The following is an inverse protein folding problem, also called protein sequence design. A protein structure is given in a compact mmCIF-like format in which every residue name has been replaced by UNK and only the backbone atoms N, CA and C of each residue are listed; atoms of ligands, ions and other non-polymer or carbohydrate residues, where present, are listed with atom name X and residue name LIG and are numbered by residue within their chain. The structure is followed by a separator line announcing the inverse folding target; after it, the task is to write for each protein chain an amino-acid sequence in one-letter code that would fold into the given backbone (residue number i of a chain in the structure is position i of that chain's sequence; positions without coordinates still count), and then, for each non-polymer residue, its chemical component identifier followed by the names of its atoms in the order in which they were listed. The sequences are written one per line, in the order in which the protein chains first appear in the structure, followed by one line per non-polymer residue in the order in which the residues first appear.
data_IF_833362116730
#
_entry.id   IF_833362116730
#
_cell.length_a   1.000
_cell.length_b   1.000
_cell.length_c   1.000
_cell.angle_alpha   90.00
_cell.angle_beta   90.00
_cell.angle_gamma   90.00
#
_symmetry.space_group_name_H-M   'P 1'
#
loop_
_entity.id
_entity.type
_entity.pdbx_description
1 polymer ?
#
# COMPACT_ATOMS: atom_id res chain seq x y z
N UNK A 1 22.66 -23.49 21.17
CA UNK A 1 23.54 -22.46 20.95
C UNK A 1 23.16 -21.29 20.55
N UNK A 2 23.44 -19.95 20.90
CA UNK A 2 23.16 -18.96 20.57
C UNK A 2 24.49 -18.23 19.41
N UNK A 3 24.39 -18.78 18.72
CA UNK A 3 25.98 -18.02 17.48
C UNK A 3 25.57 -16.78 17.13
N UNK A 4 26.48 -15.98 18.17
CA UNK A 4 26.55 -13.97 17.99
C UNK A 4 26.74 -13.84 16.50
N UNK A 5 26.28 -12.97 15.96
CA UNK A 5 26.25 -12.76 14.58
C UNK A 5 27.44 -11.72 14.85
N UNK A 6 28.12 -11.68 13.56
CA UNK A 6 29.17 -10.62 13.03
C UNK A 6 28.80 -9.17 13.52
N UNK A 7 29.12 -8.21 13.54
CA UNK A 7 28.89 -7.06 13.49
C UNK A 7 28.17 -6.27 12.04
N UNK A 8 28.66 -6.96 11.00
CA UNK A 8 28.45 -7.09 9.87
C UNK A 8 27.09 -8.02 9.90
N UNK A 9 27.26 -9.17 10.28
CA UNK A 9 25.89 -10.28 9.97
C UNK A 9 25.00 -9.58 10.73
N UNK A 10 25.07 -9.11 11.67
CA UNK A 10 23.59 -8.17 12.42
C UNK A 10 23.41 -6.85 11.75
N UNK A 11 23.99 -6.13 10.96
CA UNK A 11 23.57 -5.10 10.05
C UNK A 11 22.94 -5.68 8.78
N UNK A 12 23.24 -6.82 8.05
CA UNK A 12 22.76 -7.34 6.66
C UNK A 12 21.58 -8.03 7.34
N UNK A 13 21.63 -8.88 8.45
CA UNK A 13 20.18 -9.29 9.15
C UNK A 13 19.10 -7.88 9.31
N UNK A 14 19.37 -6.87 9.70
CA UNK A 14 18.56 -5.64 9.62
C UNK A 14 17.95 -5.66 8.83
N UNK A 15 18.87 -5.18 7.59
CA UNK A 15 18.43 -4.67 6.25
C UNK A 15 17.38 -5.63 5.33
N UNK A 16 18.26 -7.04 5.50
CA UNK A 16 16.90 -8.08 4.98
C UNK A 16 15.61 -7.97 5.66
N UNK A 17 15.41 -7.19 6.69
CA UNK A 17 14.16 -7.36 7.69
C UNK A 17 13.42 -6.43 7.43
N UNK A 18 14.61 -4.74 7.48
CA UNK A 18 13.43 -3.60 7.34
C UNK A 18 12.96 -3.50 5.70
N UNK A 19 14.35 -3.87 5.03
CA UNK A 19 14.05 -3.42 3.20
C UNK A 19 12.54 -4.06 3.15
N UNK A 20 11.80 -4.96 3.46
CA UNK A 20 10.83 -5.20 2.52
C UNK A 20 9.46 -4.74 2.88
N UNK A 21 9.80 -3.75 4.36
CA UNK A 21 8.46 -2.56 4.70
C UNK A 21 8.86 -1.59 4.07
N UNK A 22 10.25 -1.45 3.65
CA UNK A 22 10.53 -0.19 3.29
C UNK A 22 9.71 -0.55 1.54
N UNK A 23 10.13 -1.16 0.90
CA UNK A 23 9.52 -1.14 -0.18
C UNK A 23 8.42 -0.97 -0.03
N UNK A 24 7.24 -2.08 0.64
CA UNK A 24 5.97 -1.84 0.17
C UNK A 24 5.16 -0.40 0.38
N UNK A 25 5.80 -0.02 1.38
CA UNK A 25 5.12 1.64 2.11
C UNK A 25 5.80 2.52 1.13
N UNK A 26 6.81 2.40 0.58
CA UNK A 26 7.39 3.20 -0.51
C UNK A 26 6.38 3.06 -1.84
N UNK A 27 5.59 1.49 -2.34
CA UNK A 27 5.40 1.05 -3.13
C UNK A 27 3.90 1.64 -2.85
N UNK A 28 2.79 1.78 -2.08
CA UNK A 28 1.64 2.06 -1.67
C UNK A 28 1.94 3.76 -1.64
N UNK A 29 2.81 4.29 -1.10
CA UNK A 29 2.95 5.55 -1.36
C UNK A 29 2.79 6.33 -2.99
N UNK A 30 3.65 5.52 -3.43
CA UNK A 30 3.71 5.87 -4.95
C UNK A 30 2.80 5.76 -5.44
N UNK A 31 1.75 4.41 -5.64
CA UNK A 31 0.52 4.16 -5.77
C UNK A 31 -1.09 5.60 -5.37
N UNK A 32 -0.25 6.03 -4.72
CA UNK A 32 -1.39 7.40 -3.66
C UNK A 32 -0.73 8.34 -3.90
N UNK A 33 0.23 8.86 -3.79
CA UNK A 33 0.61 10.24 -4.45
C UNK A 33 0.66 10.69 -5.04
N UNK A 34 1.52 9.67 -6.40
CA UNK A 34 2.24 10.04 -7.44
C UNK A 34 0.87 9.72 -8.51
N UNK A 35 0.09 8.65 -8.52
CA UNK A 35 -0.78 7.63 -9.14
C UNK A 35 -2.00 8.44 -9.58
N UNK A 36 -2.15 8.85 -7.95
CA UNK A 36 -3.61 9.10 -7.59
C UNK A 36 -4.75 8.09 -7.17
N UNK A 37 -3.94 6.91 -7.29
CA UNK A 37 -5.01 5.64 -6.87
C UNK A 37 -5.73 5.83 -5.85
N UNK A 38 -7.13 5.84 -5.80
CA UNK A 38 -8.05 5.72 -4.61
C UNK A 38 -8.03 4.45 -4.03
N UNK A 39 -8.00 4.10 -2.75
CA UNK A 39 -8.18 3.29 -1.99
C UNK A 39 -9.17 2.07 -2.00
N UNK A 40 -8.63 0.61 -2.25
CA UNK A 40 -9.59 -0.24 -3.11
C UNK A 40 -9.57 -1.00 -1.72
N UNK A 41 -11.29 -1.55 -1.43
CA UNK A 41 -11.24 -2.32 -0.43
C UNK A 41 -10.37 -3.97 -1.50
N UNK A 42 -10.53 -5.00 -0.98
CA UNK A 42 -10.08 -6.98 -0.98
C UNK A 42 -10.58 -7.13 -2.55
N UNK A 43 -11.92 -6.17 -2.63
CA UNK A 43 -13.30 -6.99 -3.84
C UNK A 43 -12.54 -5.56 -5.48
N UNK A 44 -11.31 -5.21 -5.36
CA UNK A 44 -11.50 -4.24 -6.12
C UNK A 44 -11.91 -2.46 -5.98
N UNK A 45 -13.28 -2.65 -5.78
CA UNK A 45 -13.85 -1.61 -5.40
C UNK A 45 -13.10 -0.32 -4.86
N UNK A 46 -13.17 1.00 -5.37
CA UNK A 46 -13.00 1.77 -4.10
C UNK A 46 -13.64 1.96 -2.67
N UNK A 47 -12.58 1.87 -2.06
CA UNK A 47 -12.99 2.50 -0.52
C UNK A 47 -13.85 3.60 -0.18
N UNK A 48 -15.45 3.45 -0.36
CA UNK A 48 -16.05 4.89 -0.30
C UNK A 48 -16.00 4.99 1.21
N UNK A 49 -16.33 6.04 2.13
CA UNK A 49 -16.36 6.56 3.29
C UNK A 49 -17.65 6.44 3.31
N UNK A 50 -18.13 5.71 4.60
CA UNK A 50 -19.42 5.24 4.85
C UNK A 50 -20.54 6.39 4.82
N UNK A 51 -21.12 6.39 3.86
CA UNK A 51 -22.43 7.38 3.49
C UNK A 51 -22.65 8.14 2.59
N UNK A 52 -21.94 7.79 1.54
CA UNK A 52 -21.71 8.45 0.37
C UNK A 52 -22.65 7.53 -0.73
N UNK A 53 -23.55 8.04 -1.05
CA UNK A 53 -24.48 7.04 -1.72
C UNK A 53 -24.41 7.70 -3.45
N UNK A 54 -24.12 6.83 -4.62
CA UNK A 54 -24.14 7.46 -5.95
C UNK A 54 -25.26 8.46 -6.49
N UNK A 55 -24.68 9.56 -7.09
CA UNK A 55 -25.33 10.19 -7.35
C UNK A 55 -24.92 9.87 -9.29
N UNK A 56 -23.95 8.91 -9.66
CA UNK A 56 -23.32 9.38 -10.96
C UNK A 56 -23.92 8.03 -11.90
N UNK A 57 -24.60 7.02 -11.59
CA UNK A 57 -25.23 6.39 -12.73
C UNK A 57 -26.41 6.65 -13.47
N UNK A 58 -27.22 7.80 -13.09
CA UNK A 58 -28.00 8.80 -14.22
C UNK A 58 -27.73 9.76 -15.21
N UNK A 59 -26.19 10.29 -15.30
CA UNK A 59 -25.88 10.99 -16.47
C UNK A 59 -24.79 10.35 -17.65
N UNK A 60 -24.01 8.77 -16.97
CA UNK A 60 -23.97 8.27 -17.94
C UNK A 60 -25.26 8.01 -19.15
N UNK A 61 -26.38 7.59 -19.23
CA UNK A 61 -27.20 7.01 -20.03
C UNK A 61 -28.50 8.11 -20.40
N UNK A 62 -27.49 9.35 -20.41
CA UNK A 62 -28.51 10.41 -20.71
C UNK A 62 -27.23 11.32 -22.18
N UNK A 63 -26.12 10.95 -22.40
CA UNK A 63 -25.50 11.32 -23.36
C UNK A 63 -25.71 10.38 -24.56
#
# INVERSE_FOLDING_TARGET
MSRKLSPAGRRLATIIVSAPFVVATSWILYKRVVLGEQPRVADGHAVRPMGVRERDEKDNRLL
#
